data_IF_456719422877
#
_entry.id   IF_456719422877
#
_cell.length_a   1.000
_cell.length_b   1.000
_cell.length_c   1.000
_cell.angle_alpha   90.00
_cell.angle_beta   90.00
_cell.angle_gamma   90.00
#
_symmetry.space_group_name_H-M   'P 1'
#
loop_
_entity.id
_entity.type
_entity.pdbx_description
1 polymer ?
#
# COMPACT_ATOMS: atom_id res chain seq x y z
N UNK A 1 -14.25 5.49 0.79
CA UNK A 1 -13.82 6.12 -0.89
C UNK A 1 -12.87 6.61 -1.15
N UNK A 2 -12.90 8.18 -0.68
CA UNK A 2 -11.83 9.31 -0.96
C UNK A 2 -10.34 9.12 -0.36
N UNK A 3 -10.53 8.73 0.93
CA UNK A 3 -9.26 8.57 1.34
C UNK A 3 -8.10 6.85 0.66
N UNK A 4 -8.89 6.26 -0.04
CA UNK A 4 -8.48 5.22 -0.64
C UNK A 4 -8.04 6.19 -2.24
N UNK A 5 -8.72 6.84 -3.02
CA UNK A 5 -8.10 7.44 -3.75
C UNK A 5 -6.43 8.62 -3.58
N UNK A 6 -6.88 9.05 -2.48
CA UNK A 6 -5.62 9.61 -2.19
C UNK A 6 -4.47 8.89 -2.10
N UNK A 7 -4.72 8.06 -1.06
CA UNK A 7 -3.51 7.22 -0.98
C UNK A 7 -3.09 6.33 -2.62
N UNK A 8 -4.27 5.98 -2.91
CA UNK A 8 -3.78 5.47 -4.35
C UNK A 8 -2.98 6.55 -5.37
N UNK A 9 -3.13 7.87 -5.32
CA UNK A 9 -2.24 8.94 -5.93
C UNK A 9 -0.96 8.52 -5.56
N UNK A 10 -0.60 8.46 -3.97
CA UNK A 10 0.10 8.40 -3.46
C UNK A 10 1.03 6.74 -3.96
N UNK A 11 0.36 6.27 -3.96
CA UNK A 11 1.09 4.73 -4.84
C UNK A 11 1.80 4.72 -6.30
N UNK A 12 0.90 5.77 -6.64
CA UNK A 12 1.44 5.64 -8.33
C UNK A 12 2.12 7.10 -8.39
N UNK A 13 2.61 7.83 -7.58
CA UNK A 13 3.69 8.74 -7.28
C UNK A 13 4.53 8.57 -7.31
N UNK A 14 5.04 7.41 -5.95
CA UNK A 14 6.00 6.02 -5.84
C UNK A 14 6.41 5.15 -6.72
N UNK A 15 5.32 4.96 -7.40
CA UNK A 15 5.77 4.05 -9.04
C UNK A 15 6.69 4.90 -10.14
N UNK A 16 6.10 6.07 -10.32
CA UNK A 16 7.01 7.30 -11.37
C UNK A 16 8.19 7.67 -10.78
N UNK A 17 8.07 6.93 -9.61
CA UNK A 17 9.91 8.05 -8.76
C UNK A 17 10.41 6.71 -8.93
N UNK A 18 10.13 5.27 -8.92
CA UNK A 18 10.96 3.92 -9.17
C UNK A 18 10.52 3.57 -7.59
N UNK A 19 10.01 3.74 -6.99
CA UNK A 19 9.53 3.05 -5.38
C UNK A 19 8.80 2.05 -5.86
N UNK A 20 8.90 0.99 -5.64
CA UNK A 20 8.20 -0.64 -6.65
C UNK A 20 7.97 -1.66 -5.89
N UNK A 21 8.82 -1.71 -4.48
CA UNK A 21 8.50 -2.73 -3.60
C UNK A 21 7.49 -2.54 -2.37
N UNK A 22 7.02 -3.11 -1.73
CA UNK A 22 7.08 -3.34 -0.69
C UNK A 22 7.74 -2.44 0.71
N UNK A 23 8.77 -3.10 0.45
CA UNK A 23 9.75 -2.59 1.40
C UNK A 23 10.16 -1.18 1.31
N UNK A 24 10.35 -0.59 0.14
CA UNK A 24 10.49 0.89 -0.01
C UNK A 24 9.18 1.69 0.04
N UNK A 25 8.03 1.38 -0.82
CA UNK A 25 6.91 1.91 -0.33
C UNK A 25 6.79 1.91 1.03
N UNK A 26 6.63 1.20 1.89
CA UNK A 26 6.18 1.41 3.45
C UNK A 26 7.14 2.00 4.21
N UNK A 27 8.48 2.03 4.16
CA UNK A 27 9.81 2.96 4.54
C UNK A 27 9.56 4.35 3.76
N UNK A 28 8.71 4.82 2.79
CA UNK A 28 8.57 6.03 2.33
C UNK A 28 6.93 6.51 3.05
N UNK A 29 6.14 5.73 3.52
CA UNK A 29 5.27 6.07 3.55
C UNK A 29 4.99 6.67 5.46
N UNK A 30 5.53 5.56 5.99
CA UNK A 30 5.86 5.24 6.89
C UNK A 30 7.42 4.96 7.62
N UNK A 31 8.59 6.06 8.02
CA UNK A 31 9.28 6.40 8.00
C UNK A 31 10.17 5.69 9.23
N UNK A 32 11.73 4.80 9.25
CA UNK A 32 11.42 4.39 10.66
C UNK A 32 12.28 5.20 11.69
N UNK A 33 12.19 6.30 11.67
CA UNK A 33 12.48 7.43 12.99
C UNK A 33 11.33 7.60 13.97
N UNK A 34 9.91 7.24 13.30
CA UNK A 34 8.70 7.28 13.69
C UNK A 34 8.12 5.81 14.21
N UNK A 35 8.41 5.05 13.29
CA UNK A 35 7.45 3.65 13.03
C UNK A 35 8.26 2.57 12.99
N UNK A 36 7.94 1.37 13.44
CA UNK A 36 8.72 0.20 12.99
C UNK A 36 7.91 -0.03 11.78
N UNK A 37 8.80 0.12 10.84
CA UNK A 37 8.78 0.57 9.19
C UNK A 37 9.07 -1.09 8.56
N UNK A 38 9.88 -2.01 9.36
CA UNK A 38 10.33 -3.31 8.96
C UNK A 38 9.18 -4.36 9.31
N UNK A 39 8.28 -4.08 10.89
CA UNK A 39 7.41 -4.59 11.18
C UNK A 39 5.95 -4.53 9.85
N UNK A 40 6.33 -3.71 10.02
CA UNK A 40 4.83 -2.76 9.27
C UNK A 40 4.77 -3.22 7.62
N UNK A 41 6.61 -3.41 6.77
CA UNK A 41 6.34 -3.98 5.90
C UNK A 41 6.76 -5.45 5.99
N UNK A 42 6.86 -6.30 6.46
CA UNK A 42 6.79 -7.58 6.79
C UNK A 42 4.77 -7.91 7.21
N UNK A 43 4.57 -7.00 8.01
CA UNK A 43 2.95 -7.32 7.90
C UNK A 43 1.97 -7.50 6.80
N UNK A 44 2.66 -6.12 5.92
CA UNK A 44 1.67 -5.55 4.52
C UNK A 44 2.33 -7.18 3.35
N UNK A 45 3.35 -7.45 3.37
CA UNK A 45 3.61 -8.62 2.42
C UNK A 45 3.23 -10.05 2.96
N UNK A 46 3.19 -10.15 3.91
CA UNK A 46 2.47 -11.23 4.95
C UNK A 46 0.84 -11.19 4.12
N UNK A 47 0.03 -10.22 4.36
CA UNK A 47 -1.63 -9.97 4.16
C UNK A 47 -1.48 -10.07 2.96
N UNK A 48 -0.83 -9.54 1.72
CA UNK A 48 -0.86 -9.23 0.43
C UNK A 48 -0.35 -10.04 -0.17
N UNK A 49 -0.28 -11.23 0.00
CA UNK A 49 0.97 -12.20 -0.62
C UNK A 49 2.18 -11.99 -1.62
N UNK A 50 2.23 -10.87 -1.26
CA UNK A 50 3.04 -10.54 -2.60
C UNK A 50 4.87 -10.92 -1.36
N UNK A 51 5.86 -10.95 -2.44
CA UNK A 51 7.06 -10.56 -1.74
C UNK A 51 7.16 -9.47 -1.14
N UNK A 52 8.25 -8.86 -0.03
CA UNK A 52 8.64 -7.69 0.46
C UNK A 52 9.47 -6.86 -0.66
N UNK A 53 10.52 -7.24 -0.96
CA UNK A 53 11.28 -7.01 -1.92
C UNK A 53 11.03 -7.39 -3.73
N UNK A 54 9.64 -8.12 -3.63
CA UNK A 54 9.52 -8.01 -5.34
C UNK A 54 8.89 -6.92 -5.46
N UNK A 55 8.98 -6.15 -6.86
CA UNK A 55 8.99 -5.75 -7.99
C UNK A 55 7.10 -5.38 -8.01
N UNK A 56 6.55 -4.28 -7.81
CA UNK A 56 5.34 -4.57 -7.99
C UNK A 56 4.92 -3.19 -8.71
N UNK A 57 3.25 -3.33 -9.36
CA UNK A 57 3.16 -2.39 -10.58
C UNK A 57 1.88 -1.48 -9.64
N UNK A 58 2.50 -0.38 -8.84
CA UNK A 58 1.32 -0.03 -8.25
C UNK A 58 0.54 0.69 -8.65
N UNK A 59 0.57 1.18 -10.33
CA UNK A 59 -0.24 1.83 -11.58
C UNK A 59 -1.62 0.46 -11.53
N UNK A 60 -1.57 -0.41 -11.62
CA UNK A 60 -2.47 -1.59 -12.07
C UNK A 60 -3.17 -1.23 -10.55
N UNK A 61 -4.45 -1.13 -10.60
CA UNK A 61 -5.39 -1.10 -9.85
C UNK A 61 -5.59 -2.23 -9.00
N UNK A 62 -5.68 -3.31 -9.16
CA UNK A 62 -5.60 -4.32 -8.57
C UNK A 62 -4.61 -4.48 -7.00
N UNK A 63 -3.29 -4.49 -7.82
CA UNK A 63 -2.35 -4.36 -7.47
C UNK A 63 -2.34 -3.50 -5.99
N UNK A 64 -2.78 -1.77 -6.33
CA UNK A 64 -2.54 -0.75 -5.82
C UNK A 64 -4.26 -0.99 -4.41
N UNK A 65 -5.70 -1.78 -5.09
CA UNK A 65 -6.37 -1.86 -3.88
C UNK A 65 -5.76 -3.25 -3.01
N UNK A 66 -4.93 -4.25 -3.40
CA UNK A 66 -4.37 -5.07 -2.34
C UNK A 66 -3.20 -5.01 -1.66
N UNK A 67 -2.78 -3.72 -1.75
CA UNK A 67 -1.39 -3.08 -1.38
C UNK A 67 -2.48 -2.07 -0.27
N UNK A 68 -3.11 -0.99 -0.81
CA UNK A 68 -3.72 -0.09 0.53
C UNK A 68 -4.84 -1.00 1.52
N UNK A 69 -5.40 -1.81 0.95
CA UNK A 69 -6.13 -2.73 2.11
C UNK A 69 -5.21 -2.82 3.39
N UNK A 70 -4.07 -3.89 2.91
CA UNK A 70 -3.35 -4.70 4.18
C UNK A 70 -2.67 -2.96 4.66
N UNK A 71 -2.59 -2.42 3.69
CA UNK A 71 -1.77 -0.80 4.78
C UNK A 71 -3.02 -0.47 6.05
N UNK A 72 -4.09 0.01 5.12
CA UNK A 72 -5.01 0.56 6.21
C UNK A 72 -5.09 -0.40 6.81
N UNK A 73 -5.09 -1.43 7.25
CA UNK A 73 -5.44 -2.68 8.01
C UNK A 73 -4.11 -2.64 9.04
N UNK A 74 -2.79 -2.24 8.92
CA UNK A 74 -1.84 -2.19 10.18
C UNK A 74 -2.29 -0.63 10.09
N UNK A 75 -2.50 0.45 9.78
CA UNK A 75 -3.07 2.12 10.53
C UNK A 75 -4.24 1.70 11.27
N UNK A 76 -5.76 1.13 11.14
CA UNK A 76 -6.65 1.00 12.22
C UNK A 76 -6.88 -0.03 12.91
N UNK A 77 -6.37 -0.84 12.51
CA UNK A 77 -6.25 -2.66 13.15
C UNK A 77 -7.57 -3.14 12.58
N UNK A 78 -8.47 -2.41 11.75
CA UNK A 78 -9.56 -3.38 10.71
C UNK A 78 -9.66 -3.44 8.96
N UNK A 79 -9.59 -5.16 9.16
CA UNK A 79 -9.59 -5.16 7.37
C UNK A 79 -10.92 -4.36 6.81
N UNK A 80 -10.73 -3.43 6.07
CA UNK A 80 -11.87 -2.90 4.94
C UNK A 80 -12.06 -4.29 3.65
N UNK A 81 -13.45 -3.94 3.21
CA UNK A 81 -13.53 -5.17 2.23
C UNK A 81 -12.94 -4.17 0.61
N UNK A 82 -12.63 -5.67 -0.21
CA UNK A 82 -11.62 -5.15 -1.35
C UNK A 82 -12.28 -4.10 -2.28
N UNK A 83 -13.86 -4.36 -2.43
CA UNK A 83 -14.38 -3.76 -3.01
C UNK A 83 -14.74 -1.81 -2.71
N UNK A 84 -14.58 -1.93 -1.69
CA UNK A 84 -14.50 -0.08 -1.02
C UNK A 84 -13.12 0.04 -0.93
N UNK A 85 -12.03 -0.89 -1.07
CA UNK A 85 -10.74 0.29 -1.53
C UNK A 85 -10.42 0.01 -2.96
N UNK A 86 -10.66 -1.00 -3.94
CA UNK A 86 -11.08 -0.92 -5.63
C UNK A 86 -12.05 0.27 -6.06
N UNK A 87 -13.17 0.20 -5.10
CA UNK A 87 -14.14 1.80 -5.67
C UNK A 87 -12.98 3.17 -5.32
N UNK A 88 -12.35 3.54 -4.30
CA UNK A 88 -11.20 4.17 -4.29
C UNK A 88 -10.12 4.33 -5.29
N UNK A 89 -9.35 3.48 -5.11
CA UNK A 89 -8.37 3.22 -6.26
C UNK A 89 -9.08 3.70 -8.03
N UNK A 90 -10.17 3.31 -8.00
CA UNK A 90 -10.96 3.67 -9.37
C UNK A 90 -10.66 4.74 -9.85
N UNK A 91 -10.97 5.99 -8.85
CA UNK A 91 -11.35 7.13 -8.88
C UNK A 91 -9.82 8.17 -8.71
N UNK A 92 -8.89 7.16 -9.04
CA UNK A 92 -7.26 7.94 -8.55
C UNK A 92 -7.12 8.73 -9.73
#
# INVERSE_FOLDING_TARGET
KWGFRAAARILRSYQRRGITTINDIIHTFAPSHENDSDHYANMVATWTGYGKYQALDASNDNTAAVLLQAMARMEVGRQYPINAVMEGVALA
#
